data_IF_097012629792
#
_entry.id   IF_097012629792
#
_cell.length_a   1.000
_cell.length_b   1.000
_cell.length_c   1.000
_cell.angle_alpha   90.00
_cell.angle_beta   90.00
_cell.angle_gamma   90.00
#
_symmetry.space_group_name_H-M   'P 1'
#
loop_
_entity.id
_entity.type
_entity.pdbx_description
1 polymer ?
#
# COMPACT_ATOMS: atom_id res chain seq x y z
N UNK A 1 -7.48 -1.13 -6.25
CA UNK A 1 -6.34 -0.20 -5.18
C UNK A 1 -5.39 -0.22 -6.67
N UNK A 2 -4.58 -1.23 -6.75
CA UNK A 2 -3.26 -1.19 -7.15
C UNK A 2 -3.50 -0.30 -8.41
N UNK A 3 -4.15 -0.26 -9.49
CA UNK A 3 -4.95 0.55 -10.34
C UNK A 3 -4.63 2.25 -10.23
N UNK A 4 -4.92 2.62 -9.24
CA UNK A 4 -4.94 4.07 -8.81
C UNK A 4 -3.95 4.34 -8.13
N UNK A 5 -3.53 3.54 -7.51
CA UNK A 5 -2.10 3.92 -6.85
C UNK A 5 -0.66 4.40 -8.02
N UNK A 6 -1.21 3.52 -8.97
CA UNK A 6 -0.25 3.36 -10.37
C UNK A 6 -0.82 5.02 -11.05
N UNK A 7 -2.27 5.28 -10.97
CA UNK A 7 -2.45 6.35 -11.77
C UNK A 7 -2.25 7.53 -10.63
N UNK A 8 -1.49 7.33 -9.50
CA UNK A 8 -1.41 8.72 -8.28
C UNK A 8 -2.87 9.46 -7.81
N UNK A 9 -3.70 7.87 -8.22
CA UNK A 9 -5.08 8.59 -7.61
C UNK A 9 -5.55 7.44 -6.24
N UNK A 10 -4.56 7.51 -5.90
CA UNK A 10 -4.88 6.59 -4.52
C UNK A 10 -5.85 6.89 -3.78
N UNK A 11 -5.87 8.87 -3.50
CA UNK A 11 -7.03 9.21 -2.90
C UNK A 11 -8.09 8.71 -2.78
N UNK A 12 -8.75 8.31 -4.03
CA UNK A 12 -9.96 7.82 -3.82
C UNK A 12 -10.17 6.78 -3.41
N UNK A 13 -9.15 6.06 -2.57
CA UNK A 13 -10.05 4.96 -1.81
C UNK A 13 -10.49 5.72 -0.31
N UNK A 14 -10.20 6.82 -0.26
CA UNK A 14 -10.38 7.22 0.98
C UNK A 14 -11.97 7.70 1.39
N UNK A 15 -12.38 7.17 2.77
CA UNK A 15 -14.02 7.11 2.61
C UNK A 15 -14.33 8.77 2.95
N UNK A 16 -15.52 9.12 2.21
CA UNK A 16 -15.93 10.77 2.32
C UNK A 16 -16.40 10.59 4.01
N UNK A 17 -16.59 9.65 4.55
CA UNK A 17 -16.88 9.79 5.76
C UNK A 17 -15.94 9.61 7.10
N UNK A 18 -14.46 9.36 6.59
CA UNK A 18 -13.59 9.93 7.54
C UNK A 18 -13.67 11.36 8.10
N UNK A 19 -12.98 11.75 9.08
CA UNK A 19 -12.67 13.14 9.50
C UNK A 19 -11.80 14.10 9.08
N UNK A 20 -11.89 15.17 8.72
CA UNK A 20 -10.97 15.44 8.47
C UNK A 20 -10.60 16.69 9.68
N UNK A 21 -9.00 16.94 9.61
CA UNK A 21 -8.39 17.59 8.51
C UNK A 21 -7.54 15.62 8.83
N UNK A 22 -7.67 14.90 7.31
CA UNK A 22 -6.55 14.17 7.27
C UNK A 22 -5.56 14.13 6.46
N UNK A 23 -3.95 13.78 7.63
CA UNK A 23 -3.19 14.23 6.46
C UNK A 23 -2.87 13.38 5.38
N UNK A 24 -3.23 14.00 4.01
CA UNK A 24 -3.15 13.45 2.58
C UNK A 24 -2.03 12.55 2.40
N UNK A 25 -0.41 13.07 3.42
CA UNK A 25 0.64 11.69 3.13
C UNK A 25 0.83 10.75 4.11
N UNK A 26 0.18 10.73 5.42
CA UNK A 26 -0.34 9.47 5.74
C UNK A 26 -1.33 8.65 5.36
N UNK A 27 -1.88 9.02 4.45
CA UNK A 27 -2.81 8.33 3.89
C UNK A 27 -2.41 7.56 3.08
N UNK A 28 -1.37 8.01 1.92
CA UNK A 28 -0.68 7.62 0.44
C UNK A 28 0.14 6.83 1.21
N UNK A 29 0.92 7.40 2.47
CA UNK A 29 2.05 6.24 3.04
C UNK A 29 1.29 5.02 3.49
N UNK A 30 0.16 4.82 4.08
CA UNK A 30 -0.61 3.47 4.76
C UNK A 30 -0.90 2.89 3.73
N UNK A 31 -1.35 3.49 2.45
CA UNK A 31 -1.76 3.00 1.47
C UNK A 31 -0.32 2.58 0.30
N UNK A 32 0.98 3.00 0.24
CA UNK A 32 2.25 2.54 -0.17
C UNK A 32 2.64 1.22 0.87
N UNK A 33 2.61 1.64 2.05
CA UNK A 33 2.82 0.27 2.85
C UNK A 33 2.00 -0.96 3.01
N UNK A 34 0.72 -0.26 2.76
CA UNK A 34 -0.37 -1.59 2.22
C UNK A 34 0.19 -2.57 1.25
N UNK A 35 0.37 -1.89 -0.13
CA UNK A 35 0.81 -2.52 -0.90
C UNK A 35 2.53 -3.21 -0.90
N UNK A 36 2.89 -2.59 0.39
CA UNK A 36 4.58 -3.46 0.05
C UNK A 36 4.20 -4.59 0.91
N UNK A 37 2.76 -4.69 1.86
CA UNK A 37 2.93 -5.99 2.35
C UNK A 37 1.75 -7.14 1.86
N UNK A 38 1.44 -6.67 0.47
CA UNK A 38 0.58 -7.69 -0.39
C UNK A 38 1.45 -7.93 -1.49
N UNK A 39 2.81 -8.14 -1.30
CA UNK A 39 3.52 -8.28 -2.53
C UNK A 39 3.20 -9.68 -2.83
N UNK A 40 3.41 -9.81 -4.14
CA UNK A 40 3.24 -12.18 -4.75
C UNK A 40 4.61 -12.76 -3.74
N UNK A 41 5.68 -11.75 -4.44
CA UNK A 41 6.96 -12.32 -3.37
C UNK A 41 7.20 -12.08 -2.14
N UNK A 42 6.86 -13.17 -1.35
CA UNK A 42 6.91 -12.97 -0.26
C UNK A 42 8.26 -12.49 0.85
N UNK A 43 9.54 -12.79 0.14
CA UNK A 43 10.62 -11.86 0.41
C UNK A 43 10.88 -10.58 -0.01
N UNK A 44 9.76 -9.73 -0.87
CA UNK A 44 9.70 -8.48 -0.81
C UNK A 44 8.81 -8.02 0.26
N UNK A 45 7.91 -8.61 0.98
CA UNK A 45 7.18 -7.86 2.44
C UNK A 45 7.56 -7.74 3.60
N UNK A 46 7.43 -6.65 3.92
CA UNK A 46 8.41 -5.96 4.75
C UNK A 46 7.73 -7.01 6.06
N UNK A 47 9.09 -6.89 7.06
CA UNK A 47 8.64 -7.28 8.52
C UNK A 47 7.48 -6.01 9.11
N UNK A 48 7.22 -7.26 10.76
CA UNK A 48 6.21 -5.98 10.98
C UNK A 48 7.48 -4.85 11.93
N UNK A 49 8.40 -5.11 12.35
CA UNK A 49 9.02 -4.12 12.76
C UNK A 49 9.42 -3.28 11.58
N UNK A 50 9.71 -3.33 10.48
CA UNK A 50 9.75 -2.10 9.62
C UNK A 50 8.27 -1.65 8.94
N UNK A 51 7.12 -2.18 9.08
CA UNK A 51 6.32 -1.59 9.10
C UNK A 51 6.01 -0.81 9.39
N UNK A 52 5.96 -0.79 10.79
CA UNK A 52 6.01 0.18 12.35
C UNK A 52 6.74 1.39 11.54
N UNK A 53 8.30 1.19 11.90
CA UNK A 53 8.96 2.09 11.04
C UNK A 53 8.75 3.25 10.26
N UNK A 54 8.23 2.02 9.23
CA UNK A 54 8.01 2.82 7.75
C UNK A 54 6.93 3.77 7.86
N UNK A 55 5.39 3.30 8.98
CA UNK A 55 4.28 4.74 9.44
C UNK A 55 4.92 5.65 10.28
N UNK A 56 6.26 5.19 11.31
CA UNK A 56 6.55 5.82 12.18
C UNK A 56 7.21 7.25 11.63
N UNK A 57 7.66 7.13 10.81
CA UNK A 57 8.69 8.18 9.71
C UNK A 57 8.28 8.53 8.99
N UNK A 58 7.66 9.71 9.05
CA UNK A 58 7.12 10.10 7.76
C UNK A 58 8.16 10.99 6.49
N UNK A 59 9.27 11.02 7.22
CA UNK A 59 10.35 11.49 5.77
C UNK A 59 11.40 10.13 5.55
N UNK A 60 10.89 8.71 5.62
CA UNK A 60 11.62 7.81 5.22
C UNK A 60 11.43 7.07 4.08
N UNK A 61 12.54 7.32 3.12
CA UNK A 61 12.04 6.80 1.56
C UNK A 61 11.50 5.33 1.66
N UNK A 62 10.50 4.92 0.51
CA UNK A 62 10.40 3.77 0.66
C UNK A 62 10.36 2.92 -0.66
N UNK A 63 10.83 1.97 -1.15
CA UNK A 63 10.55 1.35 -2.40
C UNK A 63 9.03 1.59 -2.69
N UNK A 64 9.34 1.37 -4.27
CA UNK A 64 8.04 1.12 -4.79
C UNK A 64 7.44 -0.20 -5.24
N UNK A 65 6.28 -0.16 -4.87
CA UNK A 65 5.54 -1.67 -4.81
C UNK A 65 5.62 -2.18 -6.32
N UNK A 66 5.99 -3.63 -6.29
CA UNK A 66 5.99 -4.18 -7.65
C UNK A 66 4.21 -4.69 -7.86
N UNK A 67 3.87 -5.26 -9.00
CA UNK A 67 2.77 -5.36 -8.89
C UNK A 67 2.25 -6.21 -7.98
N UNK A 68 0.81 -6.01 -7.13
CA UNK A 68 0.18 -7.02 -7.02
C UNK A 68 -0.36 -8.37 -8.35
N UNK A 69 0.39 -9.79 -7.81
CA UNK A 69 -0.12 -10.87 -8.88
C UNK A 69 -1.36 -10.86 -9.05
N UNK A 70 -1.82 -10.95 -10.29
CA UNK A 70 -3.08 -10.96 -10.56
C UNK A 70 -3.46 -12.05 -10.10
N UNK A 71 -5.13 -12.42 -10.15
CA UNK A 71 -5.80 -13.55 -8.76
C UNK A 71 -5.24 -14.47 -10.43
N UNK A 72 -4.57 -15.18 -10.90
CA UNK A 72 -4.69 -16.08 -11.53
C UNK A 72 -4.13 -17.60 -11.16
N UNK A 73 -5.41 -18.17 -10.98
CA UNK A 73 -5.20 -19.57 -10.18
C UNK A 73 -6.55 -20.23 -9.35
N UNK A 74 -7.72 -20.32 -10.17
CA UNK A 74 -8.63 -21.16 -9.83
C UNK A 74 -8.16 -22.01 -11.10
N UNK A 75 -7.69 -23.22 -10.31
CA UNK A 75 -7.69 -24.81 -11.01
C UNK A 75 -8.78 -25.40 -11.22
N UNK A 76 -9.04 -25.12 -12.75
CA UNK A 76 -10.25 -26.52 -12.93
C UNK A 76 -9.99 -27.40 -12.45
N UNK A 77 -10.21 -28.07 -11.61
CA UNK A 77 -10.66 -29.76 -11.91
C UNK A 77 -10.70 -30.65 -13.20
#
# INVERSE_FOLDING_TARGET
VWRLWRENRALELVDQRMPEPLQKNEILRCIHVGLLCVQENATERPTMSRVVLMLSNTSMTLAAPSSVGSLGGRSKM
#
